data_IF_642160883148
#
_entry.id   IF_642160883148
#
_cell.length_a   1.000
_cell.length_b   1.000
_cell.length_c   1.000
_cell.angle_alpha   90.00
_cell.angle_beta   90.00
_cell.angle_gamma   90.00
#
_symmetry.space_group_name_H-M   'P 1'
#
loop_
_entity.id
_entity.type
_entity.pdbx_description
1 polymer ?
#
# COMPACT_ATOMS: atom_id res chain seq x y z
N UNK A 1 -3.84 -12.82 26.24
CA UNK A 1 -3.79 -12.54 25.44
C UNK A 1 -3.92 -12.08 25.05
N UNK A 2 -4.40 -11.65 25.35
CA UNK A 2 -4.85 -11.25 24.14
C UNK A 2 -4.18 -10.47 24.15
N UNK A 3 -3.44 -9.92 23.58
CA UNK A 3 -2.96 -8.45 23.29
C UNK A 3 -4.18 -8.24 22.00
N UNK A 4 -4.31 -7.39 22.36
CA UNK A 4 -4.77 -6.44 21.57
C UNK A 4 -4.05 -5.34 21.05
N UNK A 5 -3.24 -5.49 20.16
CA UNK A 5 -2.57 -4.24 19.53
C UNK A 5 -3.33 -3.42 19.12
N UNK A 6 -3.92 -2.43 19.44
CA UNK A 6 -4.70 -1.81 18.51
C UNK A 6 -3.97 -1.17 17.21
N UNK A 7 -4.36 -1.10 16.20
CA UNK A 7 -3.46 -1.51 14.86
C UNK A 7 -3.52 -0.07 14.64
N UNK A 8 -2.75 1.14 14.50
CA UNK A 8 -2.85 2.14 14.02
C UNK A 8 -3.01 2.13 12.98
N UNK A 9 -4.15 2.74 12.62
CA UNK A 9 -4.63 3.00 11.16
C UNK A 9 -4.06 4.45 10.61
N UNK A 10 -3.44 4.44 9.39
CA UNK A 10 -3.09 5.67 8.62
C UNK A 10 -3.88 6.90 8.15
N UNK A 11 -3.63 7.50 8.15
CA UNK A 11 -4.54 8.25 7.71
C UNK A 11 -4.32 8.44 6.32
N UNK A 12 -5.34 8.45 5.51
CA UNK A 12 -5.07 8.54 3.60
C UNK A 12 -4.80 9.84 3.40
N UNK A 13 -3.33 9.96 3.56
CA UNK A 13 -2.80 11.41 2.69
C UNK A 13 -3.65 12.48 1.78
N UNK A 14 -3.44 13.49 2.18
CA UNK A 14 -4.67 14.87 1.25
C UNK A 14 -4.09 14.77 -0.05
N UNK A 15 -4.92 14.14 -0.54
CA UNK A 15 -4.45 14.11 -2.58
C UNK A 15 -4.69 13.00 -2.89
N UNK A 16 -4.29 12.17 -1.35
CA UNK A 16 -4.84 10.50 -2.20
C UNK A 16 -5.94 10.01 -1.99
N UNK A 17 -7.04 10.71 -1.50
CA UNK A 17 -8.19 10.10 -1.63
C UNK A 17 -8.69 10.01 -2.75
N UNK A 18 -9.59 8.86 -2.46
CA UNK A 18 -9.93 8.16 -4.09
C UNK A 18 -9.56 7.74 -5.40
N UNK A 19 -7.26 7.77 -4.86
CA UNK A 19 -6.73 7.24 -5.47
C UNK A 19 -6.30 5.66 -5.44
N UNK A 20 -6.27 5.10 -6.48
CA UNK A 20 -6.34 3.18 -6.14
C UNK A 20 -5.39 3.04 -5.80
N UNK A 21 -4.59 1.36 -5.14
CA UNK A 21 -3.37 1.53 -4.65
C UNK A 21 -3.27 0.83 -6.12
N UNK A 22 -1.78 0.02 -5.97
CA UNK A 22 -1.09 -0.15 -7.09
C UNK A 22 0.27 -0.27 -6.51
N UNK A 23 0.36 -2.14 -7.12
CA UNK A 23 2.35 -2.51 -6.95
C UNK A 23 2.54 -2.44 -8.55
N UNK A 24 3.94 -2.03 -8.52
CA UNK A 24 4.47 -1.86 -9.46
C UNK A 24 5.65 -2.51 -9.02
N UNK A 25 6.66 -3.20 -10.35
CA UNK A 25 7.38 -4.14 -10.21
C UNK A 25 8.80 -3.25 -11.09
N UNK A 26 9.78 -3.64 -10.19
CA UNK A 26 11.51 -2.61 -10.88
C UNK A 26 11.90 -4.41 -11.71
N UNK A 27 12.12 -3.60 -13.00
CA UNK A 27 12.54 -4.56 -13.66
C UNK A 27 14.14 -5.15 -13.36
N UNK A 28 14.37 -3.84 -13.15
CA UNK A 28 16.08 -3.57 -12.92
C UNK A 28 16.97 -4.57 -11.59
N UNK A 29 15.91 -4.11 -10.07
CA UNK A 29 15.69 -4.99 -9.10
C UNK A 29 15.57 -6.50 -8.90
N UNK A 30 14.23 -6.23 -9.53
CA UNK A 30 13.13 -7.32 -9.34
C UNK A 30 12.28 -7.21 -7.83
N UNK A 31 12.23 -5.81 -7.18
CA UNK A 31 12.04 -5.71 -6.46
C UNK A 31 10.49 -5.17 -6.61
N UNK A 32 9.31 -4.99 -5.73
CA UNK A 32 7.92 -4.38 -6.04
C UNK A 32 7.91 -3.11 -4.97
N UNK A 33 7.09 -2.62 -5.63
CA UNK A 33 6.49 -0.98 -5.01
C UNK A 33 5.28 -1.30 -4.26
N UNK A 34 4.69 -0.41 -3.69
CA UNK A 34 3.00 -0.28 -3.06
C UNK A 34 2.75 1.30 -2.92
N UNK A 35 2.02 1.70 -3.69
CA UNK A 35 1.71 3.01 -3.18
C UNK A 35 0.10 3.19 -3.62
N UNK A 36 -0.09 4.40 -3.92
CA UNK A 36 -1.28 5.55 -4.20
C UNK A 36 -0.82 5.91 -5.59
N UNK A 37 -1.99 5.06 -6.60
CA UNK A 37 -1.30 5.95 -8.23
C UNK A 37 -2.02 7.25 -8.35
N UNK A 38 -1.02 7.60 -9.13
CA UNK A 38 -1.59 9.03 -9.49
C UNK A 38 -1.87 8.87 -11.01
N UNK A 39 -2.86 9.44 -11.35
CA UNK A 39 -3.73 9.01 -12.62
C UNK A 39 -2.95 10.43 -14.03
N UNK A 40 -2.78 11.24 -13.15
CA UNK A 40 -2.30 12.09 -14.20
C UNK A 40 -0.91 12.17 -14.18
N UNK A 41 0.26 11.49 -13.40
CA UNK A 41 1.40 11.47 -13.87
C UNK A 41 1.67 10.03 -14.12
N UNK A 42 1.20 8.77 -13.90
CA UNK A 42 1.29 7.34 -13.74
C UNK A 42 2.81 7.04 -12.72
N UNK A 43 2.59 7.86 -11.54
CA UNK A 43 3.51 7.24 -10.45
C UNK A 43 2.82 6.75 -9.16
N UNK A 44 2.89 6.62 -8.04
CA UNK A 44 2.96 5.68 -7.25
C UNK A 44 3.46 7.03 -5.97
N UNK A 45 2.48 7.06 -5.14
CA UNK A 45 2.76 8.12 -4.59
C UNK A 45 3.24 7.94 -2.91
N UNK A 46 3.24 7.62 -1.85
CA UNK A 46 3.81 7.62 -0.91
C UNK A 46 3.99 6.01 -0.37
N UNK A 47 5.06 5.68 -1.98
CA UNK A 47 5.05 3.93 -1.72
C UNK A 47 5.94 3.27 -1.05
N UNK A 48 5.72 2.46 -1.14
CA UNK A 48 6.61 1.65 0.10
C UNK A 48 7.16 0.11 -0.72
N UNK A 49 8.17 0.09 -0.51
CA UNK A 49 8.71 -1.70 -0.55
C UNK A 49 8.03 -3.08 0.17
N UNK A 50 7.64 -3.63 -0.75
CA UNK A 50 6.92 -4.41 -0.80
C UNK A 50 7.29 -6.04 -0.95
N UNK A 51 7.95 -6.95 -0.25
CA UNK A 51 8.32 -8.45 -0.72
C UNK A 51 7.99 -9.49 -0.83
N UNK A 52 6.26 -9.28 -0.33
CA UNK A 52 5.41 -10.58 -0.28
C UNK A 52 4.22 -10.05 -0.41
N UNK A 53 3.12 -10.61 -0.41
CA UNK A 53 2.20 -10.90 -0.38
C UNK A 53 1.32 -10.35 1.31
N UNK A 54 1.98 -10.94 2.09
CA UNK A 54 1.94 -10.25 3.43
C UNK A 54 2.48 -9.09 3.54
N UNK A 55 3.58 -8.31 2.99
CA UNK A 55 4.02 -6.68 2.97
C UNK A 55 2.48 -5.85 2.32
N UNK A 56 1.87 -6.03 0.91
CA UNK A 56 0.75 -5.52 0.20
C UNK A 56 -0.61 -5.85 1.26
N UNK A 57 -0.71 -6.80 1.81
CA UNK A 57 -1.89 -6.86 2.64
C UNK A 57 -1.48 -6.01 3.88
N UNK A 58 -0.31 -5.83 4.60
CA UNK A 58 -0.28 -5.17 5.66
C UNK A 58 0.07 -3.54 5.37
N UNK A 59 -0.06 -3.50 4.09
CA UNK A 59 0.27 -1.65 3.51
C UNK A 59 -1.48 -1.39 3.39
N UNK A 60 -2.27 -2.05 2.87
CA UNK A 60 -3.44 -1.63 2.77
C UNK A 60 -4.47 -2.23 4.39
N UNK A 61 -3.60 -2.74 5.03
CA UNK A 61 -4.39 -2.54 6.68
C UNK A 61 -3.97 -1.59 7.38
N UNK A 62 -2.83 -1.05 6.64
CA UNK A 62 -2.18 0.00 7.48
C UNK A 62 -3.16 1.52 7.56
N UNK A 63 -3.99 1.50 6.32
CA UNK A 63 -4.99 2.41 5.82
C UNK A 63 -5.80 2.21 6.11
N UNK A 64 -6.32 1.08 6.63
CA UNK A 64 -8.06 0.51 7.11
C UNK A 64 -8.38 0.51 5.72
N UNK A 65 -7.62 -0.08 4.62
CA UNK A 65 -8.79 -0.76 3.44
C UNK A 65 -8.16 -1.72 3.48
N UNK A 66 -9.51 -2.69 2.73
CA UNK A 66 -9.46 -4.51 2.42
C UNK A 66 -8.06 -4.61 1.43
N UNK A 67 -7.48 -5.56 1.60
CA UNK A 67 -6.33 -6.31 0.46
C UNK A 67 -7.48 -6.39 -0.66
N UNK A 68 -6.79 -6.78 -1.73
CA UNK A 68 -7.58 -7.60 -2.61
C UNK A 68 -7.39 -8.74 -2.27
N UNK A 69 -8.23 -9.81 -2.98
CA UNK A 69 -8.31 -11.50 -2.90
C UNK A 69 -7.46 -11.51 -4.11
N UNK A 70 -7.07 -12.66 -4.00
CA UNK A 70 -6.45 -13.20 -5.47
C UNK A 70 -6.63 -14.26 -5.84
#
# INVERSE_FOLDING_TARGET
MGIFRKKVIKKIPSGCEGMEVKVQSSTCTGEKVIGFLDRKSGELMYSELVRSKADIDAFYESYGLVPPEE
#
